data_IF_148234626958
#
_entry.id   IF_148234626958
#
_cell.length_a   1.000
_cell.length_b   1.000
_cell.length_c   1.000
_cell.angle_alpha   90.00
_cell.angle_beta   90.00
_cell.angle_gamma   90.00
#
_symmetry.space_group_name_H-M   'P 1'
#
loop_
_entity.id
_entity.type
_entity.pdbx_description
1 polymer ?
#
# COMPACT_ATOMS: atom_id res chain seq x y z
N UNK A 1 -16.10 -13.97 -13.07
CA UNK A 1 -14.65 -14.72 -12.49
C UNK A 1 -13.49 -13.80 -13.16
N UNK A 2 -13.40 -14.35 -14.23
CA UNK A 2 -11.82 -13.87 -15.41
C UNK A 2 -11.49 -12.10 -14.58
N UNK A 3 -12.73 -11.35 -15.33
CA UNK A 3 -13.02 -10.07 -15.60
C UNK A 3 -12.86 -9.63 -14.54
N UNK A 4 -12.83 -9.91 -13.19
CA UNK A 4 -12.99 -9.51 -11.90
C UNK A 4 -11.38 -9.47 -11.31
N UNK A 5 -10.74 -10.28 -11.75
CA UNK A 5 -9.07 -11.17 -11.71
C UNK A 5 -8.28 -9.67 -12.77
N UNK A 6 -8.33 -9.50 -13.63
CA UNK A 6 -8.11 -8.60 -14.38
C UNK A 6 -8.48 -7.15 -14.03
N UNK A 7 -9.48 -7.12 -13.23
CA UNK A 7 -9.72 -5.76 -12.48
C UNK A 7 -8.67 -5.37 -11.26
N UNK A 8 -8.76 -6.46 -10.54
CA UNK A 8 -7.74 -6.78 -9.20
C UNK A 8 -6.67 -6.01 -9.81
N UNK A 9 -5.91 -7.07 -10.53
CA UNK A 9 -5.00 -7.24 -11.43
C UNK A 9 -4.24 -5.36 -12.06
N UNK A 10 -5.24 -4.68 -12.52
CA UNK A 10 -5.17 -3.26 -13.07
C UNK A 10 -4.87 -2.51 -11.86
N UNK A 11 -5.81 -2.72 -10.79
CA UNK A 11 -5.40 -1.74 -9.65
C UNK A 11 -3.99 -2.21 -8.69
N UNK A 12 -3.80 -3.50 -8.90
CA UNK A 12 -2.22 -4.02 -7.83
C UNK A 12 -1.48 -2.95 -8.88
N UNK A 13 -1.64 -3.23 -10.60
CA UNK A 13 -0.44 -2.36 -11.28
C UNK A 13 -0.88 -1.25 -11.07
N UNK A 14 -1.79 -0.15 -10.90
CA UNK A 14 -1.79 0.93 -10.30
C UNK A 14 -1.22 1.18 -9.44
N UNK A 15 -1.80 0.88 -8.22
CA UNK A 15 -1.00 0.88 -6.66
C UNK A 15 0.26 0.90 -6.90
N UNK A 16 1.12 -0.24 -7.97
CA UNK A 16 2.78 -0.06 -7.73
C UNK A 16 2.94 1.07 -8.48
N UNK A 17 2.62 1.47 -9.03
CA UNK A 17 3.01 2.44 -9.99
C UNK A 17 2.81 3.53 -8.92
N UNK A 18 1.96 4.08 -8.06
CA UNK A 18 1.68 5.38 -7.37
C UNK A 18 2.53 5.44 -6.15
N UNK A 19 2.89 3.92 -6.00
CA UNK A 19 3.93 3.73 -4.68
C UNK A 19 5.66 3.95 -5.46
N UNK A 20 5.27 4.19 -6.80
CA UNK A 20 7.01 4.34 -7.21
C UNK A 20 8.00 3.31 -7.77
N UNK A 21 7.01 1.93 -7.65
CA UNK A 21 7.75 1.24 -8.37
C UNK A 21 8.20 0.86 -9.55
N UNK A 22 8.92 0.21 -10.28
CA UNK A 22 9.50 0.15 -11.63
C UNK A 22 9.41 -1.07 -12.12
N UNK A 23 9.77 -1.17 -13.28
CA UNK A 23 10.03 -2.62 -14.19
C UNK A 23 8.42 -3.80 -13.76
N UNK A 24 7.23 -3.23 -13.06
CA UNK A 24 6.24 -3.94 -13.25
C UNK A 24 5.81 -5.14 -13.84
N UNK A 25 5.98 -6.62 -14.01
CA UNK A 25 5.70 -7.54 -14.88
C UNK A 25 4.92 -8.36 -14.52
N UNK A 26 4.29 -9.53 -15.07
CA UNK A 26 3.14 -10.14 -14.89
C UNK A 26 4.29 -11.81 -15.05
N UNK A 27 4.47 -12.29 -13.55
CA UNK A 27 5.35 -13.98 -14.27
C UNK A 27 4.08 -15.04 -14.02
N UNK A 28 4.81 -15.90 -15.16
CA UNK A 28 3.70 -17.08 -15.63
C UNK A 28 3.13 -17.76 -14.35
N UNK A 29 2.27 -18.20 -14.60
CA UNK A 29 1.28 -18.92 -13.45
C UNK A 29 2.29 -19.96 -13.13
N UNK A 30 2.24 -19.72 -11.83
CA UNK A 30 2.90 -20.73 -10.89
C UNK A 30 2.36 -22.21 -11.04
N UNK A 31 2.86 -23.15 -10.74
CA UNK A 31 1.88 -24.38 -10.77
C UNK A 31 0.88 -24.81 -9.76
N UNK A 32 0.84 -23.78 -8.45
CA UNK A 32 0.06 -24.05 -7.32
C UNK A 32 -1.53 -23.35 -7.79
N UNK A 33 -2.36 -24.26 -7.72
CA UNK A 33 -3.55 -24.45 -8.16
C UNK A 33 -4.21 -22.88 -7.42
N UNK A 34 -3.37 -22.50 -5.96
CA UNK A 34 -4.37 -21.50 -4.98
C UNK A 34 -3.69 -20.11 -5.65
N UNK A 35 -2.68 -19.91 -6.64
CA UNK A 35 -2.25 -18.77 -6.90
C UNK A 35 -2.75 -18.22 -8.66
N UNK A 36 -3.40 -17.44 -8.69
CA UNK A 36 -4.63 -16.78 -9.96
C UNK A 36 -3.26 -15.87 -10.58
N UNK A 37 -2.59 -15.44 -10.03
CA UNK A 37 -1.38 -14.39 -10.93
C UNK A 37 0.14 -13.80 -9.87
N UNK A 38 1.00 -13.34 -10.17
CA UNK A 38 1.74 -12.94 -9.68
C UNK A 38 2.48 -12.05 -10.20
N UNK A 39 2.85 -10.66 -9.90
CA UNK A 39 3.19 -9.65 -10.59
C UNK A 39 5.13 -9.25 -9.42
N UNK A 40 6.04 -9.20 -10.16
CA UNK A 40 6.66 -8.78 -9.98
C UNK A 40 7.60 -7.34 -10.01
N UNK A 41 8.16 -6.85 -9.11
CA UNK A 41 8.33 -5.24 -9.59
C UNK A 41 9.77 -4.99 -9.14
N UNK A 42 10.06 -3.72 -9.37
CA UNK A 42 11.54 -3.42 -8.41
C UNK A 42 11.30 -2.59 -7.90
N UNK A 43 12.34 -2.58 -6.84
CA UNK A 43 12.29 -1.38 -5.95
C UNK A 43 12.83 0.04 -6.17
N UNK A 44 12.23 0.90 -6.39
CA UNK A 44 12.71 2.75 -7.00
C UNK A 44 14.17 2.72 -6.35
N UNK A 45 14.73 2.77 -5.32
CA UNK A 45 15.58 2.64 -4.44
C UNK A 45 16.45 1.78 -5.14
N UNK A 46 17.88 2.12 -5.90
CA UNK A 46 18.61 1.38 -7.22
C UNK A 46 19.62 0.12 -6.35
N UNK A 47 19.02 -0.55 -4.91
CA UNK A 47 19.84 -1.62 -4.88
C UNK A 47 18.98 -2.61 -5.64
N UNK A 48 20.01 -2.47 -6.91
CA UNK A 48 19.66 -3.62 -8.39
C UNK A 48 19.45 -5.26 -7.79
N UNK A 49 18.78 -5.55 -6.88
CA UNK A 49 18.70 -7.37 -6.17
C UNK A 49 17.47 -7.07 -5.50
N UNK A 50 16.88 -6.13 -5.16
CA UNK A 50 15.48 -6.59 -4.36
C UNK A 50 14.42 -6.21 -4.96
N UNK A 51 14.05 -7.34 -5.78
CA UNK A 51 12.98 -7.95 -6.81
C UNK A 51 11.70 -7.95 -5.20
N UNK A 52 10.68 -7.45 -5.87
CA UNK A 52 9.08 -7.95 -4.79
C UNK A 52 8.39 -8.63 -5.91
N UNK A 53 7.45 -9.23 -4.87
CA UNK A 53 6.42 -10.05 -5.87
C UNK A 53 5.12 -9.59 -5.26
N UNK A 54 4.08 -8.97 -5.54
CA UNK A 54 2.32 -9.32 -5.78
C UNK A 54 2.01 -10.93 -5.68
N UNK A 55 1.30 -11.81 -4.57
CA UNK A 55 0.79 -12.72 -4.98
C UNK A 55 -0.26 -12.78 -4.52
N UNK A 56 -1.53 -13.34 -5.39
CA UNK A 56 -3.01 -12.99 -5.26
C UNK A 56 -3.08 -14.73 -5.17
N UNK A 57 -3.61 -14.48 -4.08
CA UNK A 57 -4.63 -16.69 -3.52
C UNK A 57 -5.90 -16.21 -3.15
N UNK A 58 -6.65 -16.77 -4.50
CA UNK A 58 -8.32 -16.87 -4.32
C UNK A 58 -8.72 -17.76 -2.72
N UNK A 59 -8.48 -18.78 -3.30
CA UNK A 59 -8.30 -20.07 -2.12
C UNK A 59 -8.39 -19.45 -0.79
N UNK A 60 -8.96 -20.50 0.23
CA UNK A 60 -8.34 -20.42 1.65
C UNK A 60 -7.47 -20.97 1.83
N UNK A 61 -6.63 -20.53 2.33
CA UNK A 61 -4.92 -20.99 2.85
C UNK A 61 -4.66 -21.48 4.12
N UNK A 62 -3.84 -22.49 4.55
CA UNK A 62 -3.59 -22.69 6.19
C UNK A 62 -2.57 -22.16 6.26
N UNK A 63 -2.10 -22.26 7.47
CA UNK A 63 -0.80 -21.50 7.61
C UNK A 63 0.70 -22.34 7.37
N UNK A 64 0.40 -23.03 7.18
CA UNK A 64 1.35 -24.39 6.23
C UNK A 64 1.66 -24.09 5.10
N UNK A 65 0.33 -24.18 4.37
CA UNK A 65 0.57 -23.80 3.14
C UNK A 65 1.47 -22.22 2.56
N UNK A 66 0.72 -21.33 3.37
CA UNK A 66 1.67 -20.13 3.52
C UNK A 66 2.81 -19.67 3.69
N UNK A 67 3.50 -20.86 4.63
CA UNK A 67 4.82 -20.91 5.14
C UNK A 67 5.73 -21.43 3.63
N UNK A 68 5.12 -22.75 3.22
CA UNK A 68 6.20 -23.33 1.92
C UNK A 68 5.69 -22.14 1.06
N UNK A 69 4.87 -21.29 0.60
CA UNK A 69 4.38 -20.51 -0.41
C UNK A 69 5.53 -19.47 -0.03
N UNK A 70 5.97 -18.88 1.03
CA UNK A 70 6.49 -17.55 1.12
C UNK A 70 8.25 -18.19 1.59
N UNK A 71 8.85 -19.86 1.57
CA UNK A 71 10.26 -20.37 2.10
C UNK A 71 11.04 -19.87 0.98
N UNK A 72 10.67 -19.51 -0.15
CA UNK A 72 12.12 -19.02 -1.33
C UNK A 72 11.53 -17.46 -1.25
N UNK A 73 10.99 -16.60 -0.72
CA UNK A 73 11.00 -15.05 -0.78
C UNK A 73 11.88 -15.17 0.60
N UNK A 74 11.44 -15.74 2.08
CA UNK A 74 12.69 -15.62 3.01
C UNK A 74 13.67 -15.67 2.55
N UNK A 75 14.28 -16.65 1.78
CA UNK A 75 15.80 -16.96 1.69
C UNK A 75 16.34 -15.81 0.91
N UNK A 76 15.76 -15.54 -0.22
CA UNK A 76 15.88 -14.17 -1.39
C UNK A 76 15.86 -12.54 -0.54
N UNK A 77 15.48 -12.82 0.63
CA UNK A 77 15.34 -11.92 1.52
C UNK A 77 13.90 -10.89 0.16
N UNK A 78 13.08 -11.44 -0.72
CA UNK A 78 12.64 -10.55 -1.18
C UNK A 78 11.37 -9.47 -0.51
N UNK A 79 10.84 -8.84 -0.90
CA UNK A 79 9.78 -7.95 -0.92
C UNK A 79 8.54 -8.57 -0.72
N UNK A 80 7.29 -9.02 -0.21
CA UNK A 80 6.60 -10.02 -0.84
C UNK A 80 4.86 -9.13 -0.01
N UNK A 81 3.78 -8.74 -1.45
CA UNK A 81 2.37 -8.59 -1.26
C UNK A 81 1.71 -9.51 -1.12
N UNK A 82 1.03 -9.96 -0.45
CA UNK A 82 0.07 -10.90 -0.09
C UNK A 82 -0.87 -10.43 -0.12
N UNK A 83 -2.16 -10.62 -1.35
CA UNK A 83 -3.52 -10.05 -1.81
C UNK A 83 -4.16 -11.83 -1.64
N UNK A 84 -5.36 -11.67 -0.62
CA UNK A 84 -6.18 -12.55 0.31
C UNK A 84 -7.78 -12.43 -0.18
N UNK A 85 -8.17 -13.37 -0.37
CA UNK A 85 -9.57 -13.17 -0.57
C UNK A 85 -10.37 -13.68 1.12
N UNK A 86 -10.33 -15.66 1.95
CA UNK A 86 -10.94 -15.96 2.35
C UNK A 86 -9.69 -16.29 3.59
N UNK A 87 -9.06 -15.83 4.14
CA UNK A 87 -8.08 -15.73 5.81
C UNK A 87 -8.89 -15.68 6.89
N UNK A 88 -9.27 -16.40 8.05
CA UNK A 88 -9.37 -16.06 8.92
C UNK A 88 -8.31 -15.31 9.89
N UNK A 89 -9.06 -14.47 10.58
CA UNK A 89 -8.20 -13.36 11.39
C UNK A 89 -7.13 -14.30 12.21
N UNK A 90 -6.95 -15.27 12.96
CA UNK A 90 -6.29 -16.07 13.89
C UNK A 90 -5.42 -16.98 13.16
N UNK A 91 -5.51 -17.37 11.92
CA UNK A 91 -4.68 -17.69 11.05
C UNK A 91 -3.47 -16.36 10.51
N UNK A 92 -4.01 -15.24 9.98
CA UNK A 92 -3.49 -14.21 9.40
C UNK A 92 -2.11 -13.39 10.81
N UNK A 93 -3.09 -13.65 11.75
CA UNK A 93 -2.47 -13.15 12.84
C UNK A 93 -1.14 -13.94 13.04
N UNK A 94 -1.67 -15.43 13.54
CA UNK A 94 0.08 -16.29 13.25
C UNK A 94 1.01 -15.88 12.41
N UNK A 95 0.28 -15.91 10.88
CA UNK A 95 1.28 -15.68 9.71
C UNK A 95 2.24 -14.29 10.04
N UNK A 96 1.51 -13.30 10.36
CA UNK A 96 2.26 -11.96 10.86
C UNK A 96 3.25 -12.55 11.84
N UNK A 97 2.99 -12.76 13.11
CA UNK A 97 4.19 -12.80 14.11
C UNK A 97 5.08 -13.82 13.65
N UNK A 98 5.04 -14.69 12.40
CA UNK A 98 5.75 -16.16 12.08
C UNK A 98 6.47 -14.72 10.99
N UNK A 99 6.13 -14.42 10.21
CA UNK A 99 6.81 -13.71 8.97
C UNK A 99 7.86 -12.45 9.65
N UNK A 100 7.03 -11.56 10.48
CA UNK A 100 7.65 -10.47 10.86
C UNK A 100 8.95 -10.66 11.59
N UNK A 101 9.45 -12.23 11.66
CA UNK A 101 10.77 -12.41 12.38
C UNK A 101 11.29 -12.72 11.35
N UNK A 102 11.03 -13.25 10.16
CA UNK A 102 12.10 -13.24 8.97
C UNK A 102 12.11 -12.40 7.54
N UNK A 103 11.02 -11.52 7.59
CA UNK A 103 10.84 -10.96 6.72
C UNK A 103 10.15 -9.43 7.03
N UNK A 104 10.99 -8.47 7.22
CA UNK A 104 10.47 -7.04 7.92
C UNK A 104 9.55 -6.49 6.91
N UNK A 105 9.42 -6.35 5.58
CA UNK A 105 8.64 -5.79 4.58
C UNK A 105 7.40 -6.62 4.07
N UNK A 106 7.37 -7.51 4.76
CA UNK A 106 6.10 -8.14 3.67
C UNK A 106 4.38 -7.55 4.63
N UNK A 107 3.48 -7.26 3.34
CA UNK A 107 2.64 -6.39 3.15
C UNK A 107 1.25 -7.84 3.28
N UNK A 108 0.00 -7.69 4.04
CA UNK A 108 -1.07 -8.80 3.76
C UNK A 108 -2.20 -7.75 3.22
N UNK A 109 -2.77 -7.70 2.36
CA UNK A 109 -4.00 -6.88 2.14
C UNK A 109 -4.91 -7.79 1.60
N UNK A 110 -6.26 -6.99 2.09
CA UNK A 110 -7.49 -8.04 1.89
C UNK A 110 -7.87 -7.48 0.26
N UNK A 111 -8.38 -8.50 0.01
CA UNK A 111 -9.11 -8.03 -1.86
C UNK A 111 -10.12 -7.30 -1.74
N UNK A 112 -10.70 -7.32 -0.63
CA UNK A 112 -12.24 -6.32 -0.76
C UNK A 112 -11.41 -4.25 -0.91
N UNK A 113 -9.79 -4.25 -0.60
CA UNK A 113 -9.69 -2.98 -0.75
C UNK A 113 -9.30 -2.88 -2.54
N UNK A 114 -9.36 -4.20 -3.32
CA UNK A 114 -8.64 -3.94 -4.61
C UNK A 114 -10.11 -4.46 -5.81
N UNK A 115 -11.37 -4.54 -5.05
CA UNK A 115 -12.46 -4.65 -6.65
C UNK A 115 -12.64 -3.35 -7.04
N UNK A 116 -12.36 -2.03 -5.95
CA UNK A 116 -12.07 -0.75 -6.75
C UNK A 116 -11.16 0.40 -6.45
N UNK A 117 -10.57 1.05 -7.71
CA UNK A 117 -9.10 1.77 -7.32
C UNK A 117 -9.98 3.17 -6.23
N UNK A 118 -10.11 2.58 -5.14
CA UNK A 118 -10.30 3.88 -4.41
C UNK A 118 -9.81 5.40 -4.43
N UNK A 119 -8.32 5.22 -4.92
CA UNK A 119 -7.50 6.41 -5.28
C UNK A 119 -7.99 6.94 -6.70
N UNK A 120 -8.42 6.72 -7.49
CA UNK A 120 -9.30 7.55 -8.46
C UNK A 120 -10.91 8.08 -8.04
N UNK A 121 -11.08 8.10 -6.82
CA UNK A 121 -12.60 8.76 -6.30
C UNK A 121 -12.45 10.33 -6.42
N UNK A 122 -12.95 10.83 -6.49
CA UNK A 122 -13.35 12.13 -7.00
C UNK A 122 -13.12 12.92 -5.25
N UNK A 123 -13.91 12.28 -4.50
CA UNK A 123 -12.93 12.67 -2.53
C UNK A 123 -12.11 12.29 -2.00
N UNK A 124 -11.91 11.38 -3.32
CA UNK A 124 -10.73 10.94 -2.53
C UNK A 124 -8.98 12.29 -3.12
N UNK A 125 -8.85 12.62 -1.82
CA UNK A 125 -7.79 13.65 -2.54
C UNK A 125 -6.52 12.97 -2.89
N UNK A 126 -5.25 13.66 -3.13
CA UNK A 126 -4.15 13.32 -3.71
C UNK A 126 -2.81 13.24 -2.32
N UNK A 127 -2.61 12.19 -2.47
CA UNK A 127 -1.40 12.01 -0.78
C UNK A 127 -0.12 12.40 -1.36
N UNK A 128 1.03 12.52 -1.34
CA UNK A 128 2.27 12.40 -0.83
C UNK A 128 3.20 12.50 0.48
N UNK A 129 3.80 11.14 0.39
CA UNK A 129 4.64 10.61 1.48
C UNK A 129 5.90 11.77 1.27
N UNK A 130 5.98 12.46 2.45
CA UNK A 130 7.10 13.32 2.64
C UNK A 130 8.87 12.66 3.42
N UNK A 131 9.78 13.08 2.75
CA UNK A 131 10.79 12.12 3.70
C UNK A 131 11.04 13.21 4.83
N UNK A 132 12.64 12.56 5.38
CA UNK A 132 12.55 13.00 6.69
C UNK A 132 13.08 14.19 7.18
N UNK A 133 14.24 14.73 6.07
CA UNK A 133 14.41 16.29 5.58
C UNK A 133 13.22 17.25 5.47
N UNK A 134 11.71 16.88 4.82
CA UNK A 134 10.71 17.67 4.36
C UNK A 134 9.65 17.38 5.55
N UNK A 135 9.70 16.21 6.41
CA UNK A 135 9.00 16.71 7.85
C UNK A 135 9.54 17.41 8.54
N UNK A 136 11.24 17.59 8.68
CA UNK A 136 11.69 18.42 10.11
C UNK A 136 11.00 20.13 9.54
N UNK A 137 11.63 20.10 7.96
CA UNK A 137 11.37 21.56 7.42
C UNK A 137 9.98 21.95 7.74
N UNK A 138 8.99 21.21 7.79
CA UNK A 138 8.00 21.07 7.90
C UNK A 138 7.44 22.01 8.93
N UNK A 139 7.80 20.96 10.43
CA UNK A 139 7.55 20.75 12.00
C UNK A 139 8.82 22.33 12.12
N UNK A 140 9.77 22.77 11.79
CA UNK A 140 10.39 23.99 12.11
C UNK A 140 9.25 24.87 11.58
N UNK A 141 8.76 25.31 10.63
CA UNK A 141 7.91 26.03 9.60
C UNK A 141 6.94 26.38 10.37
N UNK A 142 6.16 25.34 10.99
CA UNK A 142 5.06 25.74 12.12
C UNK A 142 5.28 25.47 13.14
N UNK A 143 6.69 25.58 13.43
CA UNK A 143 7.11 25.55 15.15
C UNK A 143 6.10 24.90 16.02
N UNK A 144 6.00 23.10 15.63
CA UNK A 144 5.06 22.20 16.29
C UNK A 144 5.33 20.99 16.38
N UNK A 145 5.44 20.19 17.15
CA UNK A 145 5.48 19.06 17.14
C UNK A 145 4.55 17.95 16.52
N UNK A 146 4.95 16.80 16.51
CA UNK A 146 4.32 15.92 15.57
C UNK A 146 2.96 15.49 15.68
N UNK A 147 2.85 15.77 17.29
CA UNK A 147 1.53 15.58 17.91
C UNK A 147 0.08 16.33 17.40
N UNK A 148 0.63 17.46 16.88
CA UNK A 148 -0.35 18.66 16.83
C UNK A 148 -0.95 18.38 15.21
N UNK A 149 -0.59 17.79 14.84
CA UNK A 149 -1.31 17.60 13.58
C UNK A 149 -1.81 16.57 13.16
N UNK A 150 -3.36 16.92 12.11
CA UNK A 150 -4.22 16.05 12.14
C UNK A 150 -3.45 14.17 12.35
N UNK A 151 -4.50 13.32 12.31
CA UNK A 151 -3.85 12.23 12.35
C UNK A 151 -4.45 11.29 11.56
N UNK A 152 -3.88 10.28 11.35
CA UNK A 152 -4.52 9.01 10.18
C UNK A 152 -4.41 8.10 10.74
N UNK A 153 -5.53 6.75 10.80
CA UNK A 153 -5.40 5.83 11.09
C UNK A 153 -4.61 5.03 10.23
N UNK A 154 -3.89 4.05 11.02
CA UNK A 154 -3.17 3.02 10.06
C UNK A 154 -3.95 2.33 9.38
N UNK A 155 -5.53 2.28 9.96
CA UNK A 155 -6.71 1.36 9.02
C UNK A 155 -7.24 1.61 8.52
N UNK A 156 -6.98 3.07 8.00
CA UNK A 156 -7.16 3.77 6.80
C UNK A 156 -6.82 3.16 5.42
N UNK A 157 -8.47 3.20 5.01
CA UNK A 157 -8.33 2.34 3.21
C UNK A 157 -6.83 2.77 1.98
N UNK A 158 -6.86 4.08 2.50
CA UNK A 158 -5.80 4.82 1.89
C UNK A 158 -4.07 4.33 2.19
N UNK A 159 -4.10 4.65 3.39
CA UNK A 159 -3.32 3.86 4.69
C UNK A 159 -2.40 2.90 4.22
N UNK A 160 -3.35 1.62 4.07
CA UNK A 160 -3.54 0.16 3.38
C UNK A 160 -2.59 0.08 2.03
N UNK A 161 -3.08 0.94 1.61
CA UNK A 161 -2.58 0.61 -0.32
C UNK A 161 -1.99 1.03 -0.18
N UNK A 162 -1.32 2.26 0.41
CA UNK A 162 -0.15 3.55 -0.18
C UNK A 162 1.36 2.59 1.20
N UNK A 163 0.55 1.56 1.92
CA UNK A 163 1.68 1.43 3.13
C UNK A 163 2.38 2.13 3.37
N UNK A 164 1.39 3.59 4.31
CA UNK A 164 1.87 4.44 5.07
C UNK A 164 2.53 4.01 6.29
N UNK A 165 3.58 4.05 6.97
CA UNK A 165 4.01 3.68 8.08
C UNK A 165 3.58 4.41 9.17
N UNK A 166 3.38 3.73 10.78
CA UNK A 166 3.27 4.79 11.45
C UNK A 166 4.32 5.60 12.27
N UNK A 167 3.89 7.10 12.35
CA UNK A 167 4.94 8.32 12.40
C UNK A 167 5.40 8.71 11.37
N UNK A 168 4.85 8.74 9.62
CA UNK A 168 5.17 9.04 8.76
C UNK A 168 4.01 10.05 8.54
N UNK A 169 5.00 11.46 7.87
CA UNK A 169 4.18 12.61 7.82
C UNK A 169 3.79 12.51 6.21
N UNK A 170 2.74 13.20 6.45
CA UNK A 170 1.63 13.24 4.58
C UNK A 170 1.25 14.22 4.27
N UNK A 171 1.81 14.69 3.12
CA UNK A 171 0.97 16.15 2.48
C UNK A 171 -0.13 15.68 2.22
N UNK A 172 -1.60 16.08 2.02
CA UNK A 172 -2.25 16.23 1.41
C UNK A 172 -2.72 17.32 0.61
N UNK A 173 -3.04 17.21 -0.97
CA UNK A 173 -3.41 17.80 -2.23
C UNK A 173 -4.55 17.77 -2.31
N UNK A 174 -5.47 18.78 -1.59
CA UNK A 174 -7.15 18.55 -1.88
C UNK A 174 -7.68 19.65 -3.12
N UNK A 175 -8.35 19.71 -4.00
CA UNK A 175 -9.04 19.63 -4.84
C UNK A 175 -9.93 20.42 -4.62
N UNK A 176 -10.30 21.62 -3.25
CA UNK A 176 -11.58 22.03 -3.18
C UNK A 176 -12.37 22.20 -4.51
N UNK A 177 -13.45 21.66 -4.27
CA UNK A 177 -14.88 22.28 -5.11
C UNK A 177 -15.91 23.03 -4.90
N UNK A 178 -15.42 23.42 -3.68
CA UNK A 178 -16.16 24.66 -2.90
C UNK A 178 -15.26 26.16 -3.40
N UNK A 179 -15.72 26.33 -4.95
CA UNK A 179 -15.49 27.43 -5.40
C UNK A 179 -17.07 27.55 -5.73
N UNK A 180 -17.89 28.50 -4.91
CA UNK A 180 -18.60 29.09 -5.52
C UNK A 180 -18.50 30.13 -6.73
N UNK A 181 -18.08 29.64 -8.50
CA UNK A 181 -18.26 30.11 -9.64
C UNK A 181 -18.33 31.80 -9.47
N UNK A 182 -17.22 32.12 -8.51
CA UNK A 182 -17.07 33.78 -8.49
C UNK A 182 -15.65 33.72 -9.34
N UNK A 183 -15.92 34.30 -10.93
CA UNK A 183 -14.94 35.01 -11.58
C UNK A 183 -13.46 34.15 -11.75
N UNK A 184 -13.34 33.28 -12.58
CA UNK A 184 -12.06 33.46 -13.32
C UNK A 184 -10.62 32.98 -12.97
N UNK A 185 -10.32 33.02 -11.79
CA UNK A 185 -9.14 33.13 -11.01
C UNK A 185 -9.70 31.36 -10.34
N UNK A 186 -8.52 30.13 -10.94
CA UNK A 186 -8.59 29.12 -10.46
C UNK A 186 -7.64 29.25 -8.59
N UNK A 187 -8.09 28.88 -7.80
CA UNK A 187 -7.94 28.53 -6.48
C UNK A 187 -6.39 27.61 -6.94
N UNK A 188 -5.28 27.77 -5.66
CA UNK A 188 -4.02 26.62 -5.77
C UNK A 188 -4.88 25.78 -4.84
N UNK A 189 -4.64 24.20 -5.29
CA UNK A 189 -5.28 23.36 -4.06
C UNK A 189 -4.39 23.36 -2.52
N UNK A 190 -5.61 22.99 -1.86
CA UNK A 190 -5.43 23.09 -0.13
C UNK A 190 -4.14 21.96 -0.30
N UNK A 191 -3.47 22.57 0.79
CA UNK A 191 -2.27 22.00 1.10
C UNK A 191 -2.42 22.08 3.09
N UNK A 192 -2.90 20.54 3.21
CA UNK A 192 -2.38 20.07 5.06
C UNK A 192 -1.75 19.21 4.86
N UNK A 193 -1.42 18.67 6.53
CA UNK A 193 -0.19 18.04 6.78
C UNK A 193 -0.91 16.93 7.75
N UNK A 194 -0.58 15.56 7.46
CA UNK A 194 -1.67 14.78 8.74
C UNK A 194 -0.03 13.53 8.79
N UNK A 195 -0.42 12.75 10.34
CA UNK A 195 0.54 12.04 10.60
C UNK A 195 -0.06 10.14 11.22
N UNK A 196 0.37 9.66 10.65
CA UNK A 196 -0.09 8.50 10.71
C UNK A 196 -0.07 8.03 12.07
N UNK A 197 -0.95 7.18 12.66
CA UNK A 197 -0.51 6.87 14.01
C UNK A 197 -2.27 5.77 13.90
N UNK A 198 -1.62 5.04 15.43
CA UNK A 198 -2.32 3.83 15.78
C UNK A 198 -3.45 3.77 15.46
N UNK A 199 -4.18 2.87 15.34
CA UNK A 199 -5.73 2.30 15.57
C UNK A 199 -5.34 2.10 17.19
N UNK A 200 -6.37 3.13 17.62
CA UNK A 200 -6.78 2.71 19.30
C UNK A 200 -7.50 1.26 19.61
#
# INVERSE_FOLDING_TARGET
MQEQIDTIKRNVFSMLQRRGYKNVKEEDKSEDENIKFIVSFENPNNDTKKQGHVIYCDSKIGIEQLSSLFAPYIDQKMQVILIYVNITNPVLKAFRENISKFLKNTEIINVAYLYQDIMTHSLVPQYKLLTEEEKEEILKQYNSTADLFPRMLVNDPVCIIMNFKIGSMIKVLDHYNFTLKRMDYRMPPAISYCVVDKAD
#
